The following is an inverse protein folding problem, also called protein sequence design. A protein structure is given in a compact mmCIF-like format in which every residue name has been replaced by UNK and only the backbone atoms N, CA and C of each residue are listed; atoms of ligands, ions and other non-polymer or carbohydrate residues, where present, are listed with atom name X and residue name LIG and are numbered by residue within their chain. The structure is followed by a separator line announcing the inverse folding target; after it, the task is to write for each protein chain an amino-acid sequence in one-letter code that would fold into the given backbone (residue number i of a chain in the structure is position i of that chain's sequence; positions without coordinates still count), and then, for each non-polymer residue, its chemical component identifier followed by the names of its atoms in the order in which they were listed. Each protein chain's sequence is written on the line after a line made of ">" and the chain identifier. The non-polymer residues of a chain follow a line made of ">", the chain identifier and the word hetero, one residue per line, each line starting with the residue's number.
data_IF_884923865826
#
_entry.id   IF_884923865826
#
_cell.length_a   1.000
_cell.length_b   1.000
_cell.length_c   1.000
_cell.angle_alpha   90.00
_cell.angle_beta   90.00
_cell.angle_gamma   90.00
#
_symmetry.space_group_name_H-M   'P 1'
#
loop_
_entity.id
_entity.type
_entity.pdbx_description
1 polymer ?
#
# COMPACT_ATOMS: atom_id res chain seq x y z
N UNK A 1 -6.80 11.64 -5.04
CA UNK A 1 -7.63 11.14 -6.56
C UNK A 1 -6.86 11.21 -7.35
N UNK A 2 -7.00 9.79 -7.86
CA UNK A 2 -5.47 9.58 -8.73
C UNK A 2 -6.15 10.26 -10.10
N UNK A 3 -5.26 10.93 -11.13
CA UNK A 3 -6.08 11.68 -12.29
C UNK A 3 -6.03 10.34 -13.18
N UNK A 4 -6.78 9.95 -13.30
CA UNK A 4 -7.07 8.57 -14.69
C UNK A 4 -6.58 9.16 -16.17
N UNK A 5 -6.01 10.44 -16.51
CA UNK A 5 -6.05 11.02 -17.96
C UNK A 5 -4.58 10.68 -17.99
N UNK A 6 -3.95 10.19 -17.48
CA UNK A 6 -2.43 9.74 -18.18
C UNK A 6 -1.98 8.24 -17.98
N UNK A 7 -2.16 7.71 -19.09
CA UNK A 7 -1.43 6.26 -19.43
C UNK A 7 -0.44 6.02 -18.66
N UNK A 8 -0.54 5.32 -17.74
CA UNK A 8 0.12 4.54 -16.43
C UNK A 8 2.05 4.62 -16.97
N UNK A 9 1.84 3.97 -18.13
CA UNK A 9 3.13 3.68 -19.19
C UNK A 9 3.12 3.51 -20.38
N UNK A 10 3.34 4.59 -21.51
CA UNK A 10 3.75 4.50 -23.00
C UNK A 10 4.65 3.09 -23.48
N UNK A 11 4.21 2.61 -24.09
CA UNK A 11 4.97 1.78 -24.70
C UNK A 11 5.10 1.53 -26.18
N UNK A 12 6.35 1.13 -26.31
CA UNK A 12 6.94 0.99 -28.22
C UNK A 12 6.21 -0.61 -28.12
N UNK A 13 5.66 -1.32 -29.13
CA UNK A 13 5.00 -2.35 -29.46
C UNK A 13 5.58 -2.90 -30.89
N UNK A 14 6.95 -3.83 -31.04
CA UNK A 14 6.88 -5.01 -32.70
C UNK A 14 6.00 -5.38 -32.54
N UNK A 15 5.01 -5.48 -33.81
CA UNK A 15 4.02 -6.94 -34.36
C UNK A 15 4.38 -7.30 -35.68
N UNK A 16 3.58 -8.55 -35.73
CA UNK A 16 3.55 -9.08 -36.74
C UNK A 16 2.57 -9.66 -37.03
N UNK A 17 2.16 -8.96 -38.42
CA UNK A 17 0.92 -9.85 -39.17
C UNK A 17 1.11 -10.84 -39.19
N UNK A 18 0.11 -11.71 -38.95
CA UNK A 18 0.01 -13.37 -38.99
C UNK A 18 -1.28 -13.30 -39.98
N UNK A 19 -0.40 -13.58 -41.85
CA UNK A 19 -1.51 -13.60 -42.84
C UNK A 19 -2.93 -14.69 -42.44
N UNK A 20 -2.52 -16.07 -42.13
CA UNK A 20 -3.53 -16.94 -41.96
C UNK A 20 -4.76 -16.67 -41.05
N UNK A 21 -3.94 -15.96 -40.14
CA UNK A 21 -5.38 -15.58 -38.72
C UNK A 21 -5.64 -14.63 -38.78
N UNK A 22 -4.67 -13.33 -39.82
CA UNK A 22 -5.31 -12.07 -39.82
C UNK A 22 -5.13 -10.82 -38.12
N UNK A 23 -4.29 -11.74 -37.66
CA UNK A 23 -4.81 -11.18 -35.55
C UNK A 23 -2.54 -11.00 -36.10
N UNK A 24 -2.54 -9.91 -34.98
CA UNK A 24 -1.34 -9.14 -34.73
C UNK A 24 -0.45 -10.25 -33.95
N UNK A 25 0.38 -10.39 -33.62
CA UNK A 25 1.18 -11.15 -32.71
C UNK A 25 2.29 -10.33 -32.38
N UNK A 26 2.72 -9.63 -30.41
CA UNK A 26 3.74 -9.14 -30.53
C UNK A 26 5.10 -10.09 -30.66
N UNK A 27 5.83 -9.08 -30.75
CA UNK A 27 7.15 -9.76 -31.23
C UNK A 27 7.93 -8.69 -29.80
N UNK A 28 8.19 -7.57 -30.21
CA UNK A 28 8.73 -6.92 -28.76
C UNK A 28 8.18 -6.02 -27.77
N UNK A 29 8.44 -5.24 -26.87
CA UNK A 29 7.42 -4.60 -26.47
C UNK A 29 8.59 -3.96 -24.88
N UNK A 30 8.69 -2.74 -25.37
CA UNK A 30 9.38 -1.81 -24.75
C UNK A 30 9.00 -0.39 -23.99
N UNK A 31 9.51 -0.04 -22.85
CA UNK A 31 8.78 1.19 -22.10
C UNK A 31 9.29 2.13 -22.99
N UNK A 32 8.72 3.33 -23.20
CA UNK A 32 8.91 4.30 -24.24
C UNK A 32 10.19 5.24 -23.80
N UNK A 33 9.72 5.35 -22.36
CA UNK A 33 11.39 5.72 -21.57
C UNK A 33 12.44 5.12 -21.70
N UNK A 34 12.33 3.80 -22.13
CA UNK A 34 13.68 3.37 -22.30
C UNK A 34 14.64 3.73 -23.93
N UNK A 35 13.60 4.53 -24.95
CA UNK A 35 14.16 4.97 -25.66
C UNK A 35 15.02 5.97 -25.75
N UNK A 36 16.30 5.79 -26.34
CA UNK A 36 17.19 6.82 -26.41
C UNK A 36 17.33 7.58 -27.41
N UNK A 37 17.40 7.00 -28.18
CA UNK A 37 17.58 7.76 -30.27
C UNK A 37 16.55 7.45 -31.10
N UNK A 38 16.11 7.82 -31.65
CA UNK A 38 15.19 7.68 -32.72
C UNK A 38 15.66 8.22 -34.08
N UNK A 39 16.22 7.47 -34.62
CA UNK A 39 17.11 8.06 -36.37
C UNK A 39 16.29 8.29 -37.42
N UNK A 40 15.95 9.15 -37.99
CA UNK A 40 15.14 9.47 -39.55
C UNK A 40 16.07 8.54 -40.47
N UNK A 41 17.40 8.65 -40.65
CA UNK A 41 18.48 8.22 -41.61
C UNK A 41 18.26 9.00 -42.96
N UNK A 42 18.18 9.79 -43.37
CA UNK A 42 19.19 11.08 -43.73
C UNK A 42 18.54 12.20 -44.70
N UNK A 43 18.28 13.73 -44.00
CA UNK A 43 18.03 14.61 -44.40
C UNK A 43 18.19 15.06 -46.11
N UNK A 44 19.56 14.41 -46.64
CA UNK A 44 19.57 14.33 -48.07
C UNK A 44 18.98 13.26 -49.02
N UNK A 45 18.68 12.42 -48.39
CA UNK A 45 17.71 11.09 -49.26
C UNK A 45 17.36 10.78 -48.53
N UNK A 46 15.86 10.70 -49.66
CA UNK A 46 14.79 9.78 -49.12
C UNK A 46 15.06 8.36 -49.09
N UNK A 47 15.38 7.83 -47.45
CA UNK A 47 14.85 6.53 -47.73
C UNK A 47 14.12 5.96 -46.59
N UNK A 48 13.70 5.10 -46.72
CA UNK A 48 12.69 4.62 -45.92
C UNK A 48 12.85 4.06 -44.41
N UNK A 49 14.48 4.31 -44.64
CA UNK A 49 14.97 3.69 -43.20
C UNK A 49 14.62 3.86 -41.90
N UNK A 50 14.39 3.71 -40.77
CA UNK A 50 14.24 3.80 -39.83
C UNK A 50 14.67 3.05 -38.85
N UNK A 51 15.81 4.14 -37.66
CA UNK A 51 16.81 2.91 -36.56
C UNK A 51 16.34 4.50 -35.00
N UNK A 52 15.85 2.54 -34.48
CA UNK A 52 15.33 3.35 -33.24
C UNK A 52 16.56 2.16 -31.76
N UNK A 53 17.16 3.23 -30.90
CA UNK A 53 17.97 2.42 -30.09
C UNK A 53 17.55 2.53 -29.06
N UNK A 54 17.06 1.60 -28.10
CA UNK A 54 16.63 1.24 -27.07
C UNK A 54 17.82 0.78 -26.09
N UNK A 55 17.89 -0.49 -25.89
CA UNK A 55 19.21 -1.41 -25.59
C UNK A 55 20.10 -1.59 -26.67
N UNK A 56 19.27 -2.26 -27.83
CA UNK A 56 20.51 -2.42 -29.26
C UNK A 56 19.76 -1.77 -29.80
N UNK A 57 20.62 -1.35 -31.39
CA UNK A 57 20.20 -0.40 -32.54
C UNK A 57 19.32 -1.36 -33.69
N UNK A 58 17.99 -1.15 -33.63
CA UNK A 58 17.06 -1.78 -34.04
C UNK A 58 16.58 -1.09 -35.67
N UNK A 59 16.60 -1.65 -36.73
CA UNK A 59 16.11 -1.13 -37.68
C UNK A 59 15.25 -1.57 -38.82
N UNK A 60 14.25 -0.66 -39.37
CA UNK A 60 13.27 -1.06 -40.35
C UNK A 60 12.99 -0.52 -41.20
N UNK A 61 12.49 -1.38 -42.30
CA UNK A 61 12.50 -0.36 -43.59
C UNK A 61 11.10 -0.18 -43.73
N UNK A 62 10.89 1.17 -43.88
CA UNK A 62 9.02 1.34 -43.95
C UNK A 62 8.76 1.35 -45.84
N UNK A 63 7.33 0.97 -45.58
CA UNK A 63 6.66 1.00 -46.69
C UNK A 63 6.88 1.90 -47.75
N UNK A 64 6.74 3.15 -46.81
CA UNK A 64 6.41 4.71 -47.48
C UNK A 64 7.14 5.61 -46.54
N UNK A 65 7.93 6.81 -47.18
CA UNK A 65 8.44 7.51 -46.62
C UNK A 65 7.79 8.58 -45.62
N UNK A 66 6.87 8.57 -46.45
CA UNK A 66 5.19 9.61 -45.82
C UNK A 66 4.76 8.81 -44.79
N UNK A 67 4.68 7.78 -44.82
CA UNK A 67 4.39 6.95 -43.29
C UNK A 67 5.58 6.98 -41.97
N UNK A 68 6.60 6.56 -42.90
CA UNK A 68 7.81 7.39 -41.72
C UNK A 68 7.63 8.30 -40.97
N UNK A 69 7.22 9.54 -41.75
CA UNK A 69 7.59 10.75 -41.22
C UNK A 69 6.27 11.20 -40.30
N UNK A 70 4.96 10.68 -40.87
CA UNK A 70 4.43 10.58 -39.85
C UNK A 70 4.16 9.63 -38.49
N UNK A 71 4.93 8.64 -38.59
CA UNK A 71 5.01 7.89 -37.42
C UNK A 71 6.25 8.55 -36.61
N UNK A 72 7.49 9.34 -37.00
CA UNK A 72 7.88 9.83 -36.39
C UNK A 72 7.22 11.08 -35.78
N UNK A 73 6.44 11.95 -36.42
CA UNK A 73 5.92 12.85 -35.93
C UNK A 73 4.73 12.49 -34.50
N UNK A 74 4.41 11.58 -34.52
CA UNK A 74 3.18 10.91 -33.84
C UNK A 74 4.49 10.30 -32.66
N UNK A 75 5.16 9.74 -32.56
CA UNK A 75 6.26 9.20 -31.83
C UNK A 75 6.99 10.14 -30.84
N UNK A 76 6.80 11.45 -31.74
CA UNK A 76 7.86 13.11 -30.71
C UNK A 76 6.60 13.30 -30.05
N UNK A 77 5.28 13.40 -30.06
CA UNK A 77 4.63 14.14 -29.73
C UNK A 77 4.13 13.58 -28.54
N UNK A 78 3.72 11.79 -28.58
CA UNK A 78 3.99 10.71 -27.32
C UNK A 78 4.83 11.26 -26.41
N UNK A 79 5.99 11.37 -27.27
CA UNK A 79 7.35 11.52 -26.07
C UNK A 79 6.92 12.78 -25.56
N UNK A 80 7.15 13.85 -26.00
CA UNK A 80 7.20 14.84 -25.46
C UNK A 80 5.99 14.94 -24.31
N UNK A 81 4.81 14.35 -24.60
CA UNK A 81 3.38 14.81 -24.04
C UNK A 81 3.43 14.36 -22.32
N UNK A 82 4.40 12.43 -22.88
CA UNK A 82 4.25 11.65 -21.64
C UNK A 82 5.69 11.58 -20.50
N UNK A 83 6.42 12.28 -21.80
CA UNK A 83 8.16 11.52 -20.72
C UNK A 83 8.69 13.02 -20.11
N UNK A 84 8.50 13.11 -19.12
CA UNK A 84 8.73 14.74 -18.65
C UNK A 84 10.10 14.60 -18.66
N UNK A 85 10.97 14.00 -18.09
CA UNK A 85 12.60 13.46 -17.50
C UNK A 85 13.67 13.09 -18.53
N UNK A 86 13.00 12.12 -18.96
CA UNK A 86 14.14 11.44 -20.17
C UNK A 86 13.61 10.77 -21.66
N UNK A 87 13.47 12.36 -22.19
CA UNK A 87 12.92 12.01 -23.84
C UNK A 87 13.98 11.43 -24.59
N UNK A 88 13.55 10.59 -25.68
CA UNK A 88 14.78 10.26 -27.08
C UNK A 88 15.22 11.37 -27.29
N UNK A 89 16.49 11.26 -27.50
CA UNK A 89 16.94 11.88 -29.06
C UNK A 89 16.49 11.70 -30.50
N UNK A 90 15.74 12.90 -30.85
CA UNK A 90 15.27 12.90 -32.48
C UNK A 90 16.82 13.38 -33.60
N UNK A 91 17.40 12.21 -33.75
CA UNK A 91 18.34 13.01 -35.02
C UNK A 91 17.49 12.50 -36.18
N UNK A 92 18.09 13.46 -37.18
CA UNK A 92 17.97 12.91 -38.97
C UNK A 92 16.46 13.48 -39.18
N UNK A 93 15.96 14.31 -38.82
CA UNK A 93 14.98 14.12 -38.85
C UNK A 93 14.04 15.36 -39.28
N UNK A 94 13.50 15.59 -40.12
CA UNK A 94 12.48 17.17 -40.59
C UNK A 94 11.45 17.39 -39.76
N UNK A 95 11.59 17.79 -37.97
CA UNK A 95 11.02 17.98 -37.28
C UNK A 95 10.28 19.09 -38.16
N UNK A 96 8.95 19.48 -38.12
CA UNK A 96 8.45 20.83 -38.58
C UNK A 96 8.93 21.48 -37.44
N UNK A 97 9.00 22.52 -37.19
CA UNK A 97 10.20 23.67 -36.87
C UNK A 97 8.70 24.53 -36.73
N UNK A 98 7.91 23.79 -37.04
CA UNK A 98 6.52 25.44 -37.42
C UNK A 98 5.96 25.44 -36.03
N UNK A 99 6.13 24.91 -34.67
CA UNK A 99 5.45 24.95 -33.71
C UNK A 99 6.74 25.93 -32.36
N UNK A 100 7.92 25.70 -32.87
CA UNK A 100 9.13 26.09 -31.95
C UNK A 100 9.64 27.44 -31.89
N UNK A 101 9.60 28.23 -33.36
CA UNK A 101 10.36 29.30 -33.52
C UNK A 101 9.89 30.05 -34.66
N UNK A 102 8.94 30.55 -34.80
CA UNK A 102 8.75 32.10 -35.23
C UNK A 102 9.68 33.04 -34.39
N UNK A 103 10.59 33.15 -34.77
CA UNK A 103 11.10 34.31 -34.40
C UNK A 103 13.28 33.94 -35.10
N UNK A 104 13.66 33.53 -35.86
CA UNK A 104 14.96 33.84 -36.24
C UNK A 104 14.92 34.63 -38.18
N UNK A 105 15.01 35.68 -38.41
CA UNK A 105 15.00 36.35 -39.70
C UNK A 105 15.87 35.91 -40.01
N UNK A 106 16.28 35.14 -41.23
CA UNK A 106 17.80 35.72 -42.75
C UNK A 106 17.32 37.22 -43.08
N UNK A 107 17.65 38.20 -42.56
CA UNK A 107 17.78 38.83 -43.80
C UNK A 107 19.01 39.85 -43.59
N UNK A 108 19.53 40.32 -44.73
CA UNK A 108 21.27 40.95 -44.56
C UNK A 108 20.66 42.32 -45.19
N UNK A 109 21.17 43.35 -44.99
CA UNK A 109 21.42 44.69 -45.53
C UNK A 109 20.63 46.39 -44.82
N UNK A 110 21.25 46.50 -44.30
CA UNK A 110 21.33 48.11 -43.54
C UNK A 110 20.60 49.10 -44.33
N UNK A 111 20.12 49.78 -43.01
CA UNK A 111 20.25 51.29 -43.01
C UNK A 111 18.62 51.72 -42.80
N UNK A 112 17.41 51.29 -42.63
CA UNK A 112 15.76 51.35 -42.39
C UNK A 112 15.62 51.07 -41.01
N UNK A 113 16.85 50.27 -40.49
CA UNK A 113 16.11 49.79 -39.19
C UNK A 113 16.05 50.74 -37.79
N UNK A 114 16.13 51.98 -37.72
CA UNK A 114 15.89 52.49 -36.34
C UNK A 114 14.33 52.25 -36.16
N UNK A 115 13.62 52.88 -36.87
CA UNK A 115 11.77 52.59 -36.82
C UNK A 115 11.40 51.87 -36.32
N UNK A 116 11.35 50.42 -37.18
CA UNK A 116 11.22 49.37 -37.06
C UNK A 116 11.28 48.47 -36.71
N UNK A 117 12.65 48.81 -35.64
CA UNK A 117 13.38 48.39 -34.67
C UNK A 117 12.25 48.43 -33.21
N UNK A 118 12.26 49.84 -32.73
CA UNK A 118 11.17 50.39 -32.01
C UNK A 118 10.09 49.40 -32.31
N UNK A 119 9.32 49.69 -33.68
CA UNK A 119 7.80 48.86 -33.75
C UNK A 119 8.20 47.25 -33.51
N UNK A 120 9.17 46.71 -33.17
CA UNK A 120 9.37 45.84 -33.68
C UNK A 120 9.49 45.37 -31.84
N UNK A 121 10.26 46.42 -31.61
CA UNK A 121 10.40 45.84 -29.68
C UNK A 121 9.38 46.00 -28.79
N UNK A 122 8.25 47.01 -29.54
CA UNK A 122 6.70 47.58 -28.57
C UNK A 122 6.09 46.07 -29.53
N UNK A 123 6.14 45.29 -30.10
CA UNK A 123 5.65 43.86 -30.38
C UNK A 123 6.29 42.94 -29.63
N UNK A 124 7.10 43.11 -29.77
CA UNK A 124 7.81 41.81 -28.86
C UNK A 124 7.57 41.90 -27.16
N UNK A 125 7.86 43.07 -26.60
CA UNK A 125 7.16 43.85 -25.24
C UNK A 125 5.62 43.11 -24.91
N UNK A 126 4.89 43.48 -26.13
CA UNK A 126 3.20 42.95 -25.86
C UNK A 126 3.32 41.54 -26.06
N UNK A 127 4.37 41.22 -26.60
CA UNK A 127 3.61 39.27 -26.69
C UNK A 127 4.74 38.58 -25.75
N UNK A 128 5.63 39.21 -25.60
CA UNK A 128 6.18 38.93 -23.70
C UNK A 128 5.35 39.20 -22.60
N UNK A 129 4.77 39.97 -22.79
CA UNK A 129 3.77 39.76 -21.30
C UNK A 129 3.01 38.93 -21.46
N UNK A 130 2.12 38.57 -23.45
CA UNK A 130 1.18 37.74 -23.13
C UNK A 130 1.59 36.36 -22.72
N UNK A 131 3.15 36.18 -23.24
CA UNK A 131 3.32 35.27 -23.00
C UNK A 131 3.51 34.66 -21.77
N UNK A 132 3.97 35.59 -20.79
CA UNK A 132 4.50 35.89 -19.07
C UNK A 132 2.99 34.97 -18.82
N UNK A 133 2.15 36.40 -19.24
CA UNK A 133 0.95 36.15 -18.54
C UNK A 133 0.29 35.15 -18.80
N UNK A 134 -0.02 34.43 -19.63
CA UNK A 134 -0.18 32.90 -19.63
C UNK A 134 0.37 32.03 -19.36
N UNK A 135 1.75 32.17 -18.60
CA UNK A 135 2.70 30.86 -18.11
C UNK A 135 1.99 31.02 -16.66
N UNK A 136 1.72 32.24 -16.11
CA UNK A 136 1.42 32.52 -14.54
C UNK A 136 -0.12 32.05 -14.55
N UNK A 137 -0.79 31.89 -15.35
CA UNK A 137 -2.42 31.78 -15.30
C UNK A 137 -2.25 29.90 -15.07
N UNK A 138 -1.64 29.67 -16.02
CA UNK A 138 -0.98 27.82 -16.13
C UNK A 138 -0.46 27.52 -14.65
N UNK A 139 0.39 28.76 -14.13
CA UNK A 139 1.33 28.09 -12.29
C UNK A 139 -0.07 28.03 -12.15
N UNK A 140 -0.96 29.49 -11.88
CA UNK A 140 -2.15 29.17 -10.87
C UNK A 140 -2.78 28.72 -11.01
N UNK A 141 -3.24 27.70 -12.24
CA UNK A 141 -4.11 26.64 -12.16
C UNK A 141 -3.51 24.95 -11.29
N UNK A 142 -1.94 25.15 -11.68
CA UNK A 142 -1.07 24.09 -11.29
C UNK A 142 -1.01 23.72 -9.69
N UNK A 143 -1.02 25.21 -9.25
CA UNK A 143 -1.21 25.52 -7.94
C UNK A 143 -2.66 24.76 -7.49
N UNK A 144 -3.64 25.66 -7.90
CA UNK A 144 -5.06 24.70 -7.12
C UNK A 144 -5.28 23.54 -7.69
N UNK A 145 -4.94 22.86 -8.89
CA UNK A 145 -4.51 21.52 -8.43
C UNK A 145 -3.82 20.60 -7.61
N UNK A 146 -2.75 21.10 -7.30
CA UNK A 146 -1.93 21.10 -6.20
C UNK A 146 -2.77 21.11 -4.65
N UNK A 147 -3.10 21.99 -4.83
CA UNK A 147 -3.96 22.41 -2.71
C UNK A 147 -5.42 20.99 -2.99
N UNK A 148 -6.33 21.28 -4.37
CA UNK A 148 -7.14 20.10 -4.17
C UNK A 148 -6.58 18.46 -4.09
N UNK A 149 -5.36 17.58 -4.70
CA UNK A 149 -4.78 16.61 -4.30
C UNK A 149 -3.96 16.63 -2.59
N UNK A 150 -3.61 18.10 -2.15
CA UNK A 150 -3.70 17.41 -0.95
C UNK A 150 -4.90 17.73 0.10
N UNK A 151 -5.55 18.12 -0.49
CA UNK A 151 -7.38 17.98 0.15
C UNK A 151 -7.29 16.59 0.51
N UNK A 152 -7.48 16.37 -0.66
CA UNK A 152 -7.96 14.88 -1.50
C UNK A 152 -6.94 13.91 -0.61
N UNK A 153 -5.57 13.81 0.05
CA UNK A 153 -4.76 13.35 0.31
C UNK A 153 -4.99 12.89 1.80
N UNK A 154 -5.25 14.11 2.43
CA UNK A 154 -5.91 14.77 3.97
C UNK A 154 -7.21 13.46 4.02
N UNK A 155 -8.00 13.65 3.50
CA UNK A 155 -9.22 13.13 3.20
C UNK A 155 -9.06 11.21 3.14
N UNK A 156 -7.96 10.90 2.97
CA UNK A 156 -7.61 9.35 2.69
C UNK A 156 -6.63 9.46 4.02
N UNK A 157 -5.93 10.09 4.92
CA UNK A 157 -5.36 9.91 5.58
C UNK A 157 -6.74 9.62 6.78
N UNK A 158 -7.85 10.65 7.09
CA UNK A 158 -8.53 10.62 8.21
C UNK A 158 -9.02 8.97 7.83
N UNK A 159 -9.22 9.01 6.86
CA UNK A 159 -10.49 7.49 6.37
C UNK A 159 -9.27 6.32 7.13
N UNK A 160 -7.97 6.40 6.83
CA UNK A 160 -6.88 5.64 7.31
C UNK A 160 -6.90 5.54 8.85
N UNK A 161 -6.94 6.73 9.68
CA UNK A 161 -7.36 7.09 10.69
C UNK A 161 -8.25 6.24 11.44
N UNK A 162 -9.19 6.23 10.87
CA UNK A 162 -10.45 5.66 11.27
C UNK A 162 -10.67 3.89 11.01
N UNK A 163 -9.55 3.51 9.75
CA UNK A 163 -9.39 2.06 10.12
C UNK A 163 -8.26 1.97 11.29
N UNK A 164 -7.44 2.55 11.61
CA UNK A 164 -6.19 2.14 12.60
C UNK A 164 -7.26 2.21 13.94
N UNK A 165 -7.95 3.35 14.41
CA UNK A 165 -8.89 3.24 15.36
C UNK A 165 -9.43 1.80 15.41
N UNK A 166 -10.47 1.56 14.47
CA UNK A 166 -11.40 0.22 14.41
C UNK A 166 -10.31 -1.00 14.78
N UNK A 167 -9.38 -1.04 14.00
CA UNK A 167 -8.30 -2.32 14.59
C UNK A 167 -7.92 -2.18 15.54
N UNK A 168 -7.57 -1.32 16.48
CA UNK A 168 -7.03 -0.98 17.26
C UNK A 168 -7.80 -1.74 18.51
N UNK A 169 -9.39 -0.74 18.65
CA UNK A 169 -10.60 -1.96 18.93
C UNK A 169 -10.73 -3.05 19.32
N UNK A 170 -10.82 -3.61 17.58
CA UNK A 170 -10.77 -5.79 17.41
C UNK A 170 -9.37 -5.54 18.49
N UNK A 171 -8.82 -5.56 18.25
CA UNK A 171 -7.56 -6.70 18.84
C UNK A 171 -7.57 -6.26 20.13
N UNK A 172 -7.73 -5.13 20.91
CA UNK A 172 -7.84 -4.93 22.48
C UNK A 172 -9.19 -6.11 22.71
N UNK A 173 -10.22 -6.30 21.73
CA UNK A 173 -11.04 -7.10 21.81
C UNK A 173 -10.53 -8.67 22.26
N UNK A 174 -10.16 -8.64 20.90
CA UNK A 174 -9.48 -9.80 20.96
C UNK A 174 -8.04 -10.75 22.08
N UNK A 175 -8.13 -9.52 22.82
CA UNK A 175 -6.88 -9.53 23.68
C UNK A 175 -7.17 -10.19 24.48
N UNK A 176 -8.72 -9.39 25.11
CA UNK A 176 -9.58 -9.55 26.14
C UNK A 176 -10.47 -10.98 26.15
N UNK A 177 -10.23 -11.14 25.07
CA UNK A 177 -11.37 -12.75 24.81
C UNK A 177 -10.24 -13.56 25.41
N UNK A 178 -9.39 -13.93 25.01
CA UNK A 178 -7.89 -14.57 25.19
C UNK A 178 -8.13 -14.83 26.79
N UNK A 179 -7.86 -14.11 27.17
CA UNK A 179 -7.93 -13.54 29.05
C UNK A 179 -9.09 -14.20 29.26
N UNK A 180 -10.38 -14.15 28.96
CA UNK A 180 -11.40 -14.78 29.23
C UNK A 180 -11.80 -16.08 29.35
N UNK A 181 -10.87 -16.98 27.92
CA UNK A 181 -10.78 -18.27 27.82
C UNK A 181 -10.03 -18.75 29.01
N UNK A 182 -9.03 -18.59 28.87
CA UNK A 182 -8.12 -19.00 30.38
C UNK A 182 -8.93 -18.81 31.63
N UNK A 183 -9.75 -17.67 31.69
CA UNK A 183 -10.12 -17.60 33.23
C UNK A 183 -11.64 -18.33 33.22
N UNK A 184 -12.06 -18.44 31.71
CA UNK A 184 -13.44 -19.90 31.80
C UNK A 184 -12.46 -21.31 31.82
N UNK A 185 -10.97 -21.45 31.61
CA UNK A 185 -10.67 -22.81 31.24
C UNK A 185 -10.16 -23.18 33.10
N UNK A 186 -10.04 -21.86 34.11
CA UNK A 186 -9.82 -21.71 34.86
C UNK A 186 -10.83 -22.71 36.07
N UNK A 187 -11.77 -21.84 35.66
CA UNK A 187 -12.96 -21.99 36.35
C UNK A 187 -13.73 -23.36 36.19
N UNK A 188 -13.93 -23.91 34.89
CA UNK A 188 -13.98 -25.02 34.16
C UNK A 188 -13.58 -26.35 35.40
N UNK A 189 -12.21 -25.97 35.20
CA UNK A 189 -10.96 -26.92 35.74
C UNK A 189 -11.45 -26.65 37.68
N UNK A 190 -11.83 -25.88 37.99
CA UNK A 190 -12.09 -25.82 39.36
C UNK A 190 -13.54 -26.22 39.96
N UNK A 191 -14.78 -25.64 39.19
CA UNK A 191 -15.74 -26.63 39.38
C UNK A 191 -15.87 -28.16 39.27
N UNK A 192 -15.24 -29.18 37.87
CA UNK A 192 -14.86 -30.40 37.72
C UNK A 192 -14.13 -31.27 39.39
N UNK A 193 -13.18 -30.39 39.54
CA UNK A 193 -12.13 -30.79 40.85
C UNK A 193 -13.41 -30.75 42.18
N UNK A 194 -13.74 -29.34 42.57
CA UNK A 194 -14.72 -29.20 43.28
C UNK A 194 -16.10 -30.60 43.51
N UNK A 195 -16.59 -30.89 42.36
CA UNK A 195 -17.37 -32.09 41.80
C UNK A 195 -16.92 -33.38 42.45
N UNK A 196 -15.64 -33.45 41.94
CA UNK A 196 -14.93 -35.21 42.54
C UNK A 196 -14.52 -34.81 44.01
N UNK A 197 -14.30 -34.08 44.37
CA UNK A 197 -14.11 -33.38 45.75
C UNK A 197 -15.40 -33.92 46.79
N UNK A 198 -15.98 -32.93 46.24
CA UNK A 198 -17.50 -33.38 46.73
C UNK A 198 -18.09 -34.76 46.49
N UNK A 199 -18.48 -35.82 46.03
CA UNK A 199 -18.52 -36.69 45.30
C UNK A 199 -17.92 -37.68 46.07
N UNK A 200 -16.68 -37.40 46.30
CA UNK A 200 -15.95 -38.43 47.10
C UNK A 200 -15.38 -38.09 48.59
N UNK A 201 -16.06 -36.97 49.32
CA UNK A 201 -16.79 -36.72 50.56
C UNK A 201 -17.95 -37.56 51.07
N UNK A 202 -18.61 -37.27 49.73
CA UNK A 202 -20.49 -38.11 50.14
C UNK A 202 -20.18 -39.49 49.99
N UNK A 203 -19.45 -40.06 49.32
CA UNK A 203 -19.18 -41.39 49.19
C UNK A 203 -18.59 -42.21 50.50
N UNK A 204 -17.53 -41.06 50.99
CA UNK A 204 -16.80 -41.14 52.55
C UNK A 204 -17.65 -41.58 53.31
N UNK A 205 -18.65 -40.45 53.40
CA UNK A 205 -20.14 -40.56 54.39
C UNK A 205 -20.88 -41.39 54.33
N UNK A 206 -21.47 -41.99 53.13
CA UNK A 206 -22.34 -43.07 52.67
C UNK A 206 -21.29 -44.40 53.37
N UNK A 207 -19.78 -44.62 53.28
CA UNK A 207 -19.34 -45.61 53.68
C UNK A 207 -18.66 -45.80 55.07
N UNK A 208 -18.94 -44.69 56.09
CA UNK A 208 -18.53 -44.97 57.44
C UNK A 208 -20.49 -45.36 57.86
N UNK A 209 -20.06 -45.86 58.74
CA UNK A 209 -21.21 -46.50 59.27
C UNK A 209 -21.17 -45.16 60.43
N UNK A 210 -22.91 -44.59 60.37
CA UNK A 210 -23.56 -43.71 61.57
C UNK A 210 -22.34 -43.34 62.90
N UNK A 211 -22.70 -44.32 63.77
CA UNK A 211 -21.61 -44.77 64.77
C UNK A 211 -20.15 -44.44 64.88
N UNK A 212 -19.54 -44.33 63.89
CA UNK A 212 -18.27 -44.08 63.61
C UNK A 212 -17.97 -42.96 63.90
N UNK A 213 -18.75 -42.18 62.61
CA UNK A 213 -19.12 -40.45 62.49
C UNK A 213 -19.31 -39.78 63.80
N UNK A 214 -20.14 -40.31 64.29
CA UNK A 214 -20.07 -39.83 65.86
C UNK A 214 -19.40 -39.54 66.62
N UNK A 215 -18.63 -41.07 66.85
CA UNK A 215 -17.61 -40.72 67.87
C UNK A 215 -16.55 -39.57 67.48
N UNK A 216 -15.78 -39.56 66.23
CA UNK A 216 -15.19 -38.25 65.74
C UNK A 216 -15.81 -36.98 66.28
N UNK A 217 -17.10 -36.65 65.95
CA UNK A 217 -18.03 -35.33 66.40
C UNK A 217 -17.99 -35.21 67.83
N UNK A 218 -18.69 -36.05 68.31
CA UNK A 218 -18.91 -35.91 70.20
C UNK A 218 -17.84 -36.39 70.90
N UNK A 219 -16.55 -36.18 70.27
CA UNK A 219 -15.34 -36.10 71.20
C UNK A 219 -15.19 -37.33 72.44
N UNK A 220 -16.27 -38.40 71.94
CA UNK A 220 -16.52 -39.97 73.11
C UNK A 220 -14.87 -40.59 72.78
N UNK A 221 -14.01 -40.20 73.09
CA UNK A 221 -12.80 -41.50 73.32
C UNK A 221 -12.05 -41.58 74.66
N UNK A 222 -13.32 -42.58 75.20
CA UNK A 222 -12.57 -43.69 76.22
C UNK A 222 -12.19 -44.88 75.97
N UNK A 223 -10.96 -44.90 76.38
CA UNK A 223 -10.31 -46.33 76.32
C UNK A 223 -9.68 -46.68 74.57
N UNK A 224 -7.74 -47.10 75.07
CA UNK A 224 -7.15 -47.67 74.11
C UNK A 224 -7.27 -48.31 72.99
N UNK A 225 -7.20 -47.62 71.48
CA UNK A 225 -6.78 -48.65 70.81
C UNK A 225 -6.32 -47.91 69.98
N UNK A 226 -5.20 -48.43 69.12
CA UNK A 226 -4.02 -47.85 68.31
C UNK A 226 -4.20 -46.54 67.36
N UNK A 227 -3.45 -45.94 67.46
CA UNK A 227 -3.44 -44.46 66.44
C UNK A 227 -3.49 -44.73 65.23
N UNK A 228 -3.94 -46.10 64.66
CA UNK A 228 -4.28 -46.09 63.39
C UNK A 228 -5.57 -46.47 62.69
N UNK A 229 -6.43 -46.47 63.66
CA UNK A 229 -7.92 -46.45 63.41
C UNK A 229 -8.65 -44.84 62.85
N UNK A 230 -7.79 -43.81 62.51
CA UNK A 230 -8.74 -43.24 61.62
C UNK A 230 -8.42 -43.17 60.22
N UNK A 231 -9.01 -42.93 58.92
CA UNK A 231 -8.28 -43.96 58.21
C UNK A 231 -7.49 -42.17 57.69
N UNK A 232 -6.64 -42.93 56.76
CA UNK A 232 -5.36 -42.09 56.64
C UNK A 232 -6.16 -41.16 55.57
N UNK A 233 -7.32 -41.28 54.81
CA UNK A 233 -7.90 -40.68 54.14
C UNK A 233 -8.60 -39.32 54.32
N UNK A 234 -9.23 -39.75 55.71
CA UNK A 234 -9.88 -38.47 56.99
C UNK A 234 -8.65 -37.30 57.06
N UNK A 235 -7.75 -38.11 57.82
CA UNK A 235 -6.69 -37.25 58.33
C UNK A 235 -5.90 -36.08 56.55
N UNK A 236 -5.77 -37.01 56.13
CA UNK A 236 -5.82 -36.23 54.23
C UNK A 236 -6.14 -35.18 53.88
N UNK A 237 -8.03 -35.45 53.83
CA UNK A 237 -9.11 -34.62 53.91
C UNK A 237 -8.26 -33.42 54.29
N UNK A 238 -8.30 -33.65 55.94
CA UNK A 238 -8.39 -31.88 56.74
C UNK A 238 -7.54 -31.40 56.10
N UNK A 239 -5.65 -31.97 56.02
CA UNK A 239 -4.69 -31.20 55.50
C UNK A 239 -4.80 -30.27 54.17
N UNK A 240 -5.60 -31.45 53.20
CA UNK A 240 -5.70 -30.79 51.65
C UNK A 240 -6.81 -29.57 51.54
N UNK A 241 -7.84 -29.86 52.42
CA UNK A 241 -8.01 -28.56 52.93
C UNK A 241 -7.92 -27.65 52.92
N UNK A 242 -7.11 -27.45 54.68
CA UNK A 242 -6.09 -26.17 54.49
C UNK A 242 -5.16 -25.58 53.66
N UNK A 243 -4.50 -26.35 52.83
CA UNK A 243 -3.37 -26.23 51.89
C UNK A 243 -3.91 -25.64 50.82
N UNK A 244 -5.61 -26.23 50.43
CA UNK A 244 -6.27 -25.75 49.33
C UNK A 244 -7.12 -23.86 49.47
N UNK A 245 -6.76 -23.82 50.96
CA UNK A 245 -7.60 -22.62 51.55
C UNK A 245 -6.40 -21.53 51.63
N UNK A 246 -5.18 -21.91 51.75
CA UNK A 246 -4.27 -21.22 51.85
C UNK A 246 -3.70 -20.99 50.80
N UNK A 247 -3.62 -21.56 49.81
CA UNK A 247 -2.77 -21.30 48.03
C UNK A 247 -3.18 -19.92 47.22
N UNK A 248 -5.27 -19.48 47.61
CA UNK A 248 -5.03 -18.27 46.88
C UNK A 248 -5.67 -17.08 47.67
N UNK A 249 -4.47 -16.81 48.40
CA UNK A 249 -4.35 -15.50 48.95
C UNK A 249 -3.23 -14.42 47.89
N UNK A 250 -3.24 -15.19 46.83
CA UNK A 250 -2.53 -14.14 45.86
C UNK A 250 -3.48 -13.25 45.47
N UNK A 251 -3.28 -11.87 46.01
CA UNK A 251 -3.94 -10.35 45.63
C UNK A 251 -4.16 -10.83 44.13
N UNK A 252 -4.56 -10.36 43.74
CA UNK A 252 -5.26 -9.72 42.20
C UNK A 252 -5.20 -8.20 42.72
N UNK A 253 -4.55 -7.50 42.55
CA UNK A 253 -4.46 -5.73 42.79
C UNK A 253 -6.16 -5.41 41.75
N UNK A 254 -6.64 -4.75 42.43
CA UNK A 254 -8.20 -4.56 41.68
C UNK A 254 -7.45 -2.88 40.92
N UNK A 255 -6.83 -3.20 39.73
CA UNK A 255 -7.08 -2.08 38.95
C UNK A 255 -8.59 -1.54 38.91
N UNK A 256 -8.73 -1.15 39.57
CA UNK A 256 -10.04 0.20 39.10
C UNK A 256 -9.30 1.28 38.49
N UNK A 257 -9.41 1.43 36.85
CA UNK A 257 -8.82 2.75 36.58
C UNK A 257 -10.68 3.11 35.78
N UNK A 258 -10.86 3.82 36.82
CA UNK A 258 -12.27 4.88 35.99
C UNK A 258 -11.36 6.58 36.00
N UNK A 259 -10.78 6.20 34.21
CA UNK A 259 -11.42 7.79 33.77
C UNK A 259 -11.01 7.56 31.89
#
# INVERSE_FOLDING_TARGET
>A
MVSYFHPVTPRLHEVFLNEKSQRFALFHSWLLSEVRVVDGINPRKAMADLEITIDSVYRWEVCKVSEKESFIRQLWKVCHRYLLSQRPEFVNISIPVDEIESGRLKENSSLAATSSNIDSLAILDKTNMQTIVGSERQIAELLNHIDQLLTESNKVENVLDTYDQILAHVKHGVEMMEVKAVLLGVCSNNRQRLTVELRDFLVALMSCDFADWLSVFTGARSGNVDDDVVPAKLKRLSRKTAHSARARHVLVPAVFDHT
#
